data_IF_954614229118
#
_entry.id   IF_954614229118
#
_cell.length_a   1.000
_cell.length_b   1.000
_cell.length_c   1.000
_cell.angle_alpha   90.00
_cell.angle_beta   90.00
_cell.angle_gamma   90.00
#
_symmetry.space_group_name_H-M   'P 1'
#
loop_
_entity.id
_entity.type
_entity.pdbx_description
1 polymer ?
#
# COMPACT_ATOMS: atom_id res chain seq x y z
N UNK A 1 -18.11 13.35 11.50
CA UNK A 1 -16.68 13.04 11.22
C UNK A 1 -16.67 12.16 10.66
N UNK A 2 -16.36 11.88 9.79
CA UNK A 2 -15.81 10.92 8.45
C UNK A 2 -15.44 9.57 9.47
N UNK A 3 -16.09 8.17 10.08
CA UNK A 3 -15.30 7.39 10.91
C UNK A 3 -14.40 6.40 9.89
N UNK A 4 -13.23 7.11 9.77
CA UNK A 4 -12.27 6.59 8.34
C UNK A 4 -11.93 5.01 9.06
N UNK A 5 -11.78 3.99 8.89
CA UNK A 5 -11.70 2.95 8.74
C UNK A 5 -10.42 2.43 8.23
N UNK A 6 -10.03 2.68 6.85
CA UNK A 6 -9.03 2.56 6.18
C UNK A 6 -8.39 3.60 5.37
N UNK A 7 -6.93 3.94 5.71
CA UNK A 7 -6.10 4.86 5.06
C UNK A 7 -5.08 4.28 4.38
N UNK A 8 -4.80 4.48 2.67
CA UNK A 8 -4.05 3.73 1.85
C UNK A 8 -3.66 5.05 1.24
N UNK A 9 -2.07 5.32 0.59
CA UNK A 9 -1.71 5.95 0.13
C UNK A 9 -1.12 5.36 -0.91
N UNK A 10 -1.39 6.07 -2.13
CA UNK A 10 -0.81 5.34 -3.38
C UNK A 10 0.21 5.82 -4.20
N UNK A 11 1.84 5.87 -4.89
CA UNK A 11 2.47 6.41 -5.31
C UNK A 11 3.09 5.77 -6.42
N UNK A 12 3.22 6.24 -7.32
CA UNK A 12 3.73 6.12 -9.08
C UNK A 12 5.42 5.72 -8.15
N UNK A 13 5.83 4.77 -8.97
CA UNK A 13 7.19 4.84 -9.59
C UNK A 13 8.16 3.97 -10.70
N UNK A 14 8.83 4.36 -10.51
CA UNK A 14 9.98 3.94 -11.95
C UNK A 14 10.73 2.48 -11.47
N UNK A 15 10.89 2.68 -9.86
CA UNK A 15 11.71 1.70 -9.29
C UNK A 15 11.89 2.41 -7.89
N UNK A 16 11.49 1.09 -7.21
CA UNK A 16 11.76 1.28 -5.53
C UNK A 16 12.10 0.06 -4.90
N UNK A 17 13.31 0.28 -3.91
CA UNK A 17 13.90 -0.80 -2.99
C UNK A 17 13.34 -0.82 -1.49
N UNK A 18 13.11 -1.81 -1.42
CA UNK A 18 13.07 -1.79 -0.06
C UNK A 18 14.06 -2.74 1.22
N UNK A 19 14.71 -2.33 1.73
CA UNK A 19 14.76 -3.30 2.92
C UNK A 19 14.42 -4.46 4.25
N UNK A 20 14.41 -5.87 3.78
CA UNK A 20 13.18 -6.68 4.82
C UNK A 20 14.15 -7.00 5.81
N UNK A 21 13.35 -7.60 7.02
CA UNK A 21 14.39 -7.65 8.30
C UNK A 21 15.39 -8.57 8.49
N UNK A 22 15.66 -9.09 7.59
CA UNK A 22 17.23 -10.08 7.44
C UNK A 22 17.97 -9.36 6.77
N UNK A 23 18.20 -8.24 6.52
CA UNK A 23 18.48 -6.87 5.92
C UNK A 23 18.95 -7.20 4.26
N UNK A 24 18.21 -8.30 3.76
CA UNK A 24 18.44 -8.36 2.22
C UNK A 24 17.14 -7.09 1.59
N UNK A 25 17.46 -6.98 0.25
CA UNK A 25 17.12 -6.17 -0.03
C UNK A 25 16.10 -6.34 -1.59
N UNK A 26 14.45 -6.27 -1.92
CA UNK A 26 13.48 -6.37 -2.82
C UNK A 26 13.65 -4.87 -3.43
N UNK A 27 13.14 -5.38 -4.86
CA UNK A 27 13.12 -4.49 -5.74
C UNK A 27 12.27 -4.36 -6.53
N UNK A 28 11.23 -3.65 -6.95
CA UNK A 28 10.41 -3.47 -7.93
C UNK A 28 10.68 -2.26 -8.81
N UNK A 29 10.14 -2.47 -10.27
CA UNK A 29 10.38 -1.81 -11.44
C UNK A 29 9.30 -0.55 -11.46
N UNK A 30 8.87 -0.35 -12.71
CA UNK A 30 7.46 0.48 -13.15
C UNK A 30 7.01 -0.37 -11.98
N UNK A 31 5.89 0.77 -11.56
CA UNK A 31 4.71 0.18 -9.96
C UNK A 31 4.20 1.19 -9.47
N UNK A 32 3.93 0.87 -8.26
CA UNK A 32 2.94 1.03 -7.30
C UNK A 32 3.45 0.81 -6.36
N UNK A 33 3.49 1.72 -5.03
CA UNK A 33 3.62 1.57 -3.83
C UNK A 33 2.55 2.12 -2.87
N UNK A 34 2.29 1.01 -2.40
CA UNK A 34 1.03 1.06 -1.81
C UNK A 34 1.56 1.25 -0.28
N UNK A 35 1.39 2.47 0.03
CA UNK A 35 1.65 2.77 2.04
C UNK A 35 -0.22 2.42 2.42
N UNK A 36 -0.15 1.78 3.86
CA UNK A 36 -1.63 1.06 4.24
C UNK A 36 -1.14 1.31 6.27
N UNK A 37 -3.13 2.07 6.56
CA UNK A 37 -3.00 1.90 7.70
C UNK A 37 -4.72 1.66 7.70
N UNK A 38 -4.77 0.57 8.96
CA UNK A 38 -5.74 0.19 9.09
C UNK A 38 -6.08 0.94 10.73
N UNK A 39 -7.93 1.68 10.63
CA UNK A 39 -8.02 1.97 12.03
C UNK A 39 -9.40 1.29 12.66
N UNK A 40 -9.26 2.04 13.92
CA UNK A 40 -10.59 1.33 14.71
C UNK A 40 -11.91 1.18 13.81
N UNK A 41 -12.71 -0.12 14.28
CA UNK A 41 -13.47 -0.52 13.59
C UNK A 41 -13.30 -0.88 11.61
N UNK A 42 -12.15 -0.59 11.31
CA UNK A 42 -12.11 -1.37 10.46
C UNK A 42 -12.23 -3.43 10.15
N UNK A 43 -12.84 -3.93 9.54
CA UNK A 43 -13.23 -5.20 9.23
C UNK A 43 -12.82 -5.75 7.68
N UNK A 44 -13.21 -6.95 7.95
CA UNK A 44 -12.23 -8.05 6.94
C UNK A 44 -12.19 -7.60 5.18
N UNK A 45 -13.97 -6.87 4.78
CA UNK A 45 -14.43 -6.68 4.28
C UNK A 45 -13.73 -5.25 3.66
N UNK A 46 -13.43 -4.31 4.53
CA UNK A 46 -12.46 -3.23 4.04
C UNK A 46 -11.23 -3.44 3.36
N UNK A 47 -10.72 -4.56 3.80
CA UNK A 47 -9.25 -5.34 3.02
C UNK A 47 -9.57 -5.80 1.90
N UNK A 48 -11.07 -6.50 1.79
CA UNK A 48 -11.16 -7.37 0.67
C UNK A 48 -11.33 -6.11 -0.53
N UNK A 49 -12.10 -5.24 -0.14
CA UNK A 49 -12.65 -3.82 -0.75
C UNK A 49 -10.82 -3.30 -1.20
N UNK A 50 -10.15 -2.58 -0.46
CA UNK A 50 -9.60 -1.87 -0.58
C UNK A 50 -8.15 -2.60 -1.93
N UNK A 51 -8.10 -4.30 -1.45
CA UNK A 51 -7.50 -4.84 -2.67
C UNK A 51 -7.82 -4.65 -3.86
N UNK A 52 -9.43 -4.81 -3.96
CA UNK A 52 -10.38 -4.49 -5.30
C UNK A 52 -9.73 -3.12 -5.82
N UNK A 53 -10.01 -2.33 -5.38
CA UNK A 53 -9.94 -0.80 -5.65
C UNK A 53 -8.48 -0.41 -6.34
N UNK A 54 -7.32 -0.93 -5.44
CA UNK A 54 -5.98 -0.76 -5.72
C UNK A 54 -5.48 -1.41 -6.98
N UNK A 55 -6.39 -2.57 -7.42
CA UNK A 55 -6.19 -3.25 -8.94
C UNK A 55 -6.98 -2.48 -9.51
N UNK A 56 -7.85 -1.99 -9.61
CA UNK A 56 -9.21 -1.69 -10.74
C UNK A 56 -9.12 -0.35 -10.90
N UNK A 57 -8.21 0.71 -9.83
CA UNK A 57 -7.86 1.83 -10.29
C UNK A 57 -7.14 2.28 -11.13
N UNK A 58 -7.83 3.60 -12.01
CA UNK A 58 -6.83 3.88 -13.38
C UNK A 58 -5.80 4.78 -13.08
N UNK A 59 -4.76 4.76 -12.64
CA UNK A 59 -3.71 5.81 -12.43
C UNK A 59 -2.25 5.85 -13.06
N UNK A 60 -1.99 4.45 -13.99
CA UNK A 60 -0.69 4.37 -14.23
C UNK A 60 -0.71 4.91 -15.82
N UNK A 61 0.17 6.11 -15.97
CA UNK A 61 0.07 6.99 -17.06
C UNK A 61 1.01 5.16 -18.39
N UNK A 62 0.53 5.70 -19.36
CA UNK A 62 0.84 4.79 -20.47
C UNK A 62 0.87 5.88 -21.40
N UNK A 63 1.03 5.19 -22.61
CA UNK A 63 1.27 6.66 -24.25
C UNK A 63 -0.46 6.55 -24.36
N UNK A 64 -1.39 5.52 -24.21
CA UNK A 64 -2.93 5.61 -24.50
C UNK A 64 -4.09 5.98 -23.60
N UNK A 65 -3.34 6.70 -22.07
CA UNK A 65 -3.75 7.54 -21.25
C UNK A 65 -3.82 6.40 -19.84
N UNK A 66 -4.84 6.61 -19.03
CA UNK A 66 -4.74 6.23 -17.79
C UNK A 66 -4.80 4.61 -17.46
N UNK A 67 -4.09 3.47 -17.46
CA UNK A 67 -4.20 2.00 -17.29
C UNK A 67 -4.33 1.93 -15.46
N UNK A 68 -4.84 0.89 -15.50
CA UNK A 68 -4.81 -0.06 -14.35
C UNK A 68 -3.15 -0.70 -13.84
N UNK A 69 -2.93 -0.94 -12.76
CA UNK A 69 -1.65 -1.75 -12.62
C UNK A 69 -1.57 -2.61 -13.32
N UNK A 70 -2.61 -3.53 -13.15
CA UNK A 70 -2.89 -5.08 -13.82
C UNK A 70 -2.40 -4.93 -15.45
N UNK A 71 -3.26 -3.90 -15.89
CA UNK A 71 -3.22 -3.33 -17.51
C UNK A 71 -2.25 -2.70 -17.82
N UNK A 72 -1.23 -2.40 -17.22
CA UNK A 72 0.30 -1.88 -17.49
C UNK A 72 1.10 -2.45 -16.92
N UNK A 73 1.17 -3.93 -16.81
CA UNK A 73 1.70 -5.30 -16.00
C UNK A 73 3.12 -4.59 -15.08
N UNK A 74 2.44 -3.55 -14.45
CA UNK A 74 3.12 -2.85 -13.02
C UNK A 74 3.54 -3.77 -11.85
N UNK A 75 4.99 -3.64 -11.05
CA UNK A 75 5.16 -4.11 -10.37
C UNK A 75 4.45 -3.63 -8.70
N UNK A 76 4.19 -4.05 -7.61
CA UNK A 76 3.63 -4.14 -6.28
C UNK A 76 4.72 -3.44 -5.09
N UNK A 77 4.75 -2.33 -4.64
CA UNK A 77 5.52 -2.65 -3.08
C UNK A 77 4.64 -2.41 -1.87
N UNK A 78 4.29 -3.38 -1.10
CA UNK A 78 3.11 -2.70 -0.50
C UNK A 78 3.88 -2.87 0.91
N UNK A 79 3.87 -1.39 1.72
CA UNK A 79 4.46 -0.88 2.76
C UNK A 79 3.18 -0.54 4.27
N UNK A 80 3.53 -1.69 5.24
CA UNK A 80 2.73 -1.37 6.67
C UNK A 80 2.67 0.22 6.78
N UNK A 81 2.28 1.40 6.86
CA UNK A 81 2.29 2.42 7.38
C UNK A 81 1.07 3.47 8.19
N UNK A 82 1.18 2.67 9.70
CA UNK A 82 0.37 3.10 10.55
C UNK A 82 0.41 4.42 11.25
N UNK A 83 1.31 4.91 10.74
CA UNK A 83 1.82 6.48 10.80
C UNK A 83 0.15 7.35 9.78
N UNK A 84 0.16 6.36 9.03
CA UNK A 84 -1.17 7.32 8.00
C UNK A 84 -2.50 7.72 8.86
N UNK A 85 -2.47 6.65 9.92
CA UNK A 85 -4.18 7.29 10.92
C UNK A 85 -3.42 8.23 12.01
N UNK A 86 -2.30 9.04 12.08
CA UNK A 86 -1.97 10.14 12.42
C UNK A 86 -2.94 11.55 12.55
N UNK A 87 -3.40 12.00 13.79
CA UNK A 87 -3.97 13.15 14.32
C UNK A 87 -3.29 14.33 14.55
N UNK A 88 -2.95 15.04 13.93
CA UNK A 88 -2.47 16.63 14.53
C UNK A 88 -3.21 16.97 15.43
N UNK A 89 -2.39 16.97 16.85
CA UNK A 89 -3.18 17.37 18.14
C UNK A 89 -1.93 18.57 18.73
N UNK A 90 -2.47 19.89 18.19
CA UNK A 90 -1.68 20.59 18.91
C UNK A 90 0.04 21.27 17.97
N UNK A 91 0.75 19.96 18.30
CA UNK A 91 2.18 19.87 18.29
C UNK A 91 2.55 18.61 17.80
N UNK A 92 1.74 17.66 18.35
CA UNK A 92 1.93 15.86 17.93
C UNK A 92 0.81 15.38 17.43
N UNK A 93 1.38 14.54 17.14
CA UNK A 93 0.94 13.46 15.83
C UNK A 93 0.19 12.42 17.42
N UNK A 94 -1.23 11.61 17.32
CA UNK A 94 -2.02 10.77 18.45
C UNK A 94 -2.33 9.93 16.88
N UNK A 95 -2.53 8.54 17.46
CA UNK A 95 -3.00 7.64 16.69
C UNK A 95 -3.77 6.67 17.56
N UNK A 96 -4.59 7.42 18.58
CA UNK A 96 -5.55 6.49 19.07
C UNK A 96 -6.83 5.65 17.94
N UNK A 97 -6.65 6.52 17.12
CA UNK A 97 -7.51 5.62 16.60
C UNK A 97 -6.97 4.66 15.13
N UNK A 98 -5.86 4.00 15.40
CA UNK A 98 -4.85 2.78 14.62
C UNK A 98 -5.94 1.64 15.39
N UNK A 99 -5.90 0.70 14.50
CA UNK A 99 -6.13 -0.54 14.99
C UNK A 99 -4.97 -1.05 15.96
N UNK A 100 -5.33 -2.27 16.69
CA UNK A 100 -4.84 -2.71 17.38
C UNK A 100 -3.67 -3.38 17.11
N UNK A 101 -2.53 -3.97 17.43
CA UNK A 101 -1.50 -4.54 16.57
C UNK A 101 -1.31 -5.68 15.83
N UNK A 102 -2.14 -7.17 16.34
CA UNK A 102 -2.44 -8.49 16.57
C UNK A 102 -3.77 -8.19 15.43
N UNK A 103 -4.70 -7.41 14.93
CA UNK A 103 -5.94 -7.58 14.13
C UNK A 103 -4.93 -6.29 12.83
N UNK A 104 -4.70 -5.94 13.28
CA UNK A 104 -3.91 -5.13 11.90
C UNK A 104 -2.50 -5.63 11.61
N UNK A 105 -1.78 -6.75 12.13
CA UNK A 105 -1.18 -7.51 11.57
C UNK A 105 -2.22 -8.68 10.53
N UNK A 106 -2.80 -9.46 11.32
CA UNK A 106 -4.01 -9.89 10.20
C UNK A 106 -4.44 -9.23 8.82
N UNK A 107 -5.01 -7.92 8.96
CA UNK A 107 -5.34 -7.31 7.80
C UNK A 107 -4.39 -6.81 7.17
N UNK A 108 -2.94 -7.01 7.53
CA UNK A 108 -2.00 -6.62 6.62
C UNK A 108 -1.66 -7.71 5.29
N UNK A 109 -1.41 -9.13 6.25
CA UNK A 109 -1.14 -10.17 5.64
C UNK A 109 -2.19 -10.41 4.61
N UNK A 110 -3.51 -10.57 4.96
CA UNK A 110 -4.94 -10.44 4.60
C UNK A 110 -4.52 -9.71 2.89
N UNK A 111 -4.27 -8.79 3.42
CA UNK A 111 -4.22 -7.45 2.15
C UNK A 111 -2.78 -7.88 1.17
N UNK A 112 -2.03 -8.23 1.69
CA UNK A 112 -0.85 -8.88 0.93
C UNK A 112 -1.26 -10.34 0.54
N UNK A 113 -1.55 -10.99 0.57
CA UNK A 113 -1.51 -11.94 0.05
C UNK A 113 -3.46 -12.22 -1.07
N UNK A 114 -4.00 -11.13 -0.88
CA UNK A 114 -5.28 -10.78 -1.88
C UNK A 114 -4.59 -10.20 -3.23
N UNK A 115 -3.30 -9.19 -3.00
CA UNK A 115 -2.82 -8.53 -3.95
C UNK A 115 -2.23 -9.29 -4.72
N UNK A 116 -1.66 -10.35 -4.04
CA UNK A 116 -0.70 -11.08 -4.93
C UNK A 116 -1.76 -12.31 -5.63
N UNK A 117 -3.13 -12.81 -4.86
CA UNK A 117 -3.48 -13.39 -5.83
C UNK A 117 -4.14 -12.55 -7.26
N UNK A 118 -4.47 -12.17 -6.83
CA UNK A 118 -5.22 -11.19 -7.86
C UNK A 118 -4.45 -10.23 -9.36
N UNK A 119 -2.74 -9.78 -8.80
CA UNK A 119 -2.16 -10.11 -9.77
C UNK A 119 -1.11 -11.03 -10.31
N UNK A 120 -1.94 -12.73 -9.83
CA UNK A 120 -0.84 -13.48 -10.11
C UNK A 120 -1.42 -13.45 -11.86
N UNK A 121 -2.21 -13.61 -12.37
CA UNK A 121 -2.38 -14.08 -13.77
C UNK A 121 -1.46 -13.18 -14.57
N UNK A 122 -0.50 -12.46 -14.00
CA UNK A 122 0.40 -11.28 -14.91
C UNK A 122 1.58 -12.50 -14.27
N UNK A 123 2.75 -13.17 -14.86
CA UNK A 123 3.69 -13.83 -14.67
C UNK A 123 4.73 -12.73 -14.33
N UNK A 124 5.02 -11.57 -15.50
CA UNK A 124 6.09 -11.11 -14.92
C UNK A 124 5.82 -9.82 -14.17
N UNK A 125 4.74 -10.09 -13.14
CA UNK A 125 4.18 -8.81 -12.28
C UNK A 125 4.82 -9.42 -10.95
N UNK A 126 6.11 -8.23 -10.32
CA UNK A 126 6.57 -8.82 -8.69
C UNK A 126 5.67 -8.06 -7.84
N UNK A 127 5.13 -9.21 -6.67
CA UNK A 127 4.64 -8.16 -5.55
C UNK A 127 5.55 -8.12 -4.53
N UNK A 128 6.08 -7.55 -3.85
CA UNK A 128 7.24 -7.16 -2.68
C UNK A 128 5.63 -6.97 -1.50
N UNK A 129 6.38 -7.18 -0.38
CA UNK A 129 5.68 -6.82 0.69
C UNK A 129 6.59 -6.22 2.26
N UNK A 130 6.72 -5.20 2.86
CA UNK A 130 7.70 -5.01 4.08
C UNK A 130 6.82 -5.77 5.05
N UNK A 131 8.26 -6.59 5.76
CA UNK A 131 7.61 -6.85 7.51
C UNK A 131 7.00 -6.31 8.02
N UNK A 132 5.52 -6.36 9.07
CA UNK A 132 4.86 -5.87 9.49
C UNK A 132 5.32 -5.35 11.35
N UNK A 133 5.32 -4.27 11.34
CA UNK A 133 6.06 -4.02 13.04
C UNK A 133 7.57 -3.62 13.17
N UNK A 134 7.99 -3.98 11.84
CA UNK A 134 9.54 -3.08 11.87
C UNK A 134 9.80 -1.62 11.22
N UNK A 135 10.96 -1.34 10.92
CA UNK A 135 11.20 0.24 10.18
C UNK A 135 11.32 -0.45 8.77
N UNK A 136 10.41 0.37 8.24
CA UNK A 136 10.33 0.33 6.65
C UNK A 136 11.94 1.34 6.45
N UNK A 137 13.09 0.71 6.08
CA UNK A 137 13.79 1.72 4.90
C UNK A 137 13.70 1.26 3.90
N UNK A 138 13.13 2.15 2.99
CA UNK A 138 13.12 2.42 1.54
C UNK A 138 13.50 3.61 0.74
N UNK A 139 14.05 3.04 -0.78
CA UNK A 139 14.39 4.39 -1.92
C UNK A 139 13.62 4.12 -2.79
N UNK A 140 12.96 5.26 -3.48
CA UNK A 140 12.16 5.20 -4.61
C UNK A 140 12.63 6.13 -5.47
N UNK A 141 12.94 6.20 -7.26
CA UNK A 141 12.39 6.90 -8.12
C UNK A 141 11.66 7.27 -8.73
N UNK A 142 11.43 8.17 -9.31
CA UNK A 142 9.56 8.46 -10.05
C UNK A 142 10.10 9.58 -10.84
N UNK A 143 8.98 9.50 -11.73
CA UNK A 143 8.97 10.43 -13.58
C UNK A 143 7.48 11.45 -12.65
N UNK A 144 7.65 11.80 -11.46
CA UNK A 144 6.36 12.08 -11.22
C UNK A 144 5.80 11.23 -10.15
N UNK A 145 5.30 11.52 -8.98
CA UNK A 145 4.90 10.53 -7.73
C UNK A 145 3.47 9.92 -8.05
N UNK A 146 2.87 11.19 -8.43
CA UNK A 146 1.60 10.67 -8.78
C UNK A 146 0.61 10.15 -7.42
N UNK A 147 0.91 10.66 -6.01
CA UNK A 147 0.36 10.60 -4.98
C UNK A 147 -1.24 10.70 -4.84
N UNK A 148 -2.00 9.73 -4.76
CA UNK A 148 -3.24 9.58 -4.24
C UNK A 148 -3.52 9.30 -3.15
N UNK A 149 -4.82 9.21 -2.75
CA UNK A 149 -5.34 8.58 -1.02
C UNK A 149 -6.56 8.34 -1.46
N UNK A 150 -6.94 6.98 -0.60
CA UNK A 150 -8.27 6.00 -0.84
C UNK A 150 -8.29 5.96 0.47
N UNK A 151 -9.48 6.61 1.18
CA UNK A 151 -9.67 6.40 2.81
C UNK A 151 -11.64 6.48 2.35
N UNK A 152 -12.09 5.29 3.63
CA UNK A 152 -13.39 5.27 4.00
C UNK A 152 -13.39 4.38 5.35
#
# INVERSE_FOLDING_TARGET
MSNIRVRCLLQQCTKATLRLQDESEVTINRGMIIFVAFLKHAQLDDVIKLAKEIVTVKLCESDDGLKTIVDLPGDLLIIPQATLGGRLNVHRFQYHNNINRDTGLEFYDKLVSNLRELCSQNKDNVVHAGSYGIKQIYSCETNGPAIHIIEY
#
